data_IF_754293194965
#
_entry.id   IF_754293194965
#
_cell.length_a   1.000
_cell.length_b   1.000
_cell.length_c   1.000
_cell.angle_alpha   90.00
_cell.angle_beta   90.00
_cell.angle_gamma   90.00
#
_symmetry.space_group_name_H-M   'P 1'
#
loop_
_entity.id
_entity.type
_entity.pdbx_description
1 polymer ?
#
# COMPACT_ATOMS: atom_id res chain seq x y z
N UNK A 1 15.31 19.06 18.35
CA UNK A 1 16.16 19.39 16.91
C UNK A 1 15.89 21.03 17.01
N UNK A 2 16.45 21.99 16.51
CA UNK A 2 16.63 23.66 17.13
C UNK A 2 15.47 24.43 16.41
N UNK A 3 14.84 24.64 17.15
CA UNK A 3 13.81 25.67 17.01
C UNK A 3 14.46 27.25 17.09
N UNK A 4 15.22 27.64 16.30
CA UNK A 4 16.06 29.27 16.36
C UNK A 4 14.42 30.38 16.75
N UNK A 5 14.58 31.38 17.40
CA UNK A 5 13.21 32.12 17.16
C UNK A 5 13.60 32.94 16.10
N UNK A 6 12.61 33.31 15.70
CA UNK A 6 12.42 34.25 14.38
C UNK A 6 13.18 35.55 14.37
N UNK A 7 14.43 36.22 13.78
CA UNK A 7 14.58 37.57 14.45
C UNK A 7 13.43 38.69 13.86
N UNK A 8 13.50 40.00 14.75
CA UNK A 8 12.33 40.89 14.14
C UNK A 8 12.53 40.79 12.76
N UNK A 9 11.99 41.14 11.98
CA UNK A 9 11.46 40.97 10.74
C UNK A 9 11.33 40.10 9.56
N UNK A 10 11.39 39.02 10.02
CA UNK A 10 11.18 37.78 8.91
C UNK A 10 9.77 37.13 9.33
N UNK A 11 9.61 36.79 7.46
CA UNK A 11 7.98 36.78 7.24
C UNK A 11 7.88 35.29 7.59
N UNK A 12 6.74 34.51 8.37
CA UNK A 12 6.43 33.08 8.11
C UNK A 12 6.46 32.68 6.87
N UNK A 13 7.46 31.50 6.70
CA UNK A 13 7.78 30.66 5.59
C UNK A 13 6.03 30.52 5.01
N UNK A 14 6.00 30.88 3.71
CA UNK A 14 5.04 30.68 2.62
C UNK A 14 5.43 29.54 2.32
N UNK A 15 4.08 28.62 1.93
CA UNK A 15 3.88 27.58 0.78
C UNK A 15 3.75 28.13 -0.08
N UNK A 16 4.15 28.29 -1.69
CA UNK A 16 3.80 28.07 -3.13
C UNK A 16 3.75 26.36 -3.71
N UNK A 17 2.73 25.95 -4.65
CA UNK A 17 2.74 24.52 -5.21
C UNK A 17 2.92 25.27 -6.17
N UNK A 18 3.69 25.00 -7.17
CA UNK A 18 3.89 24.88 -8.58
C UNK A 18 4.02 23.88 -9.47
N UNK A 19 2.57 24.07 -10.79
CA UNK A 19 2.79 22.62 -11.26
C UNK A 19 4.03 23.32 -12.79
N UNK A 20 4.60 21.76 -13.10
CA UNK A 20 5.60 22.24 -14.09
C UNK A 20 5.14 21.25 -14.80
N UNK A 21 5.20 21.16 -16.15
CA UNK A 21 5.90 19.92 -17.48
C UNK A 21 5.96 18.61 -16.70
N UNK A 22 7.11 18.58 -15.41
CA UNK A 22 7.59 17.46 -15.16
C UNK A 22 7.11 17.07 -13.81
N UNK A 23 5.98 18.02 -13.36
CA UNK A 23 5.40 17.43 -12.17
C UNK A 23 4.92 18.75 -11.32
N UNK A 24 4.51 18.62 -9.78
CA UNK A 24 4.17 19.79 -9.07
C UNK A 24 5.33 19.44 -8.05
N UNK A 25 5.88 20.76 -8.24
CA UNK A 25 6.78 21.18 -6.64
C UNK A 25 6.31 22.03 -5.76
N UNK A 26 6.93 21.52 -4.42
CA UNK A 26 6.43 22.26 -3.11
C UNK A 26 7.74 23.16 -2.61
N UNK A 27 7.67 24.45 -2.75
CA UNK A 27 8.09 25.31 -2.37
C UNK A 27 7.75 25.86 -0.83
N UNK A 28 8.69 26.01 0.13
CA UNK A 28 8.97 26.76 1.15
C UNK A 28 9.54 28.18 0.66
N UNK A 29 8.99 29.52 1.18
CA UNK A 29 9.61 30.39 0.74
C UNK A 29 9.34 31.53 1.86
N UNK A 30 10.70 31.94 2.19
CA UNK A 30 10.90 32.86 3.39
C UNK A 30 11.34 33.62 2.93
N UNK A 31 11.26 34.89 3.63
CA UNK A 31 12.12 36.32 3.29
C UNK A 31 11.99 37.16 3.79
N UNK A 32 13.59 37.60 3.91
CA UNK A 32 14.23 38.12 5.34
C UNK A 32 15.35 39.75 4.77
N UNK A 33 14.65 40.81 5.24
CA UNK A 33 15.30 41.59 5.17
C UNK A 33 16.52 41.62 5.52
N UNK A 34 17.16 42.29 4.65
CA UNK A 34 18.50 43.16 4.81
C UNK A 34 18.83 44.33 5.34
N UNK A 35 19.74 44.93 6.01
CA UNK A 35 20.03 46.28 6.68
C UNK A 35 20.53 47.53 5.89
N UNK A 36 20.46 47.16 4.69
CA UNK A 36 20.67 48.05 3.69
C UNK A 36 19.53 48.15 2.98
N UNK A 37 18.17 47.48 3.05
CA UNK A 37 16.97 48.00 2.71
C UNK A 37 17.12 46.59 1.33
N UNK A 38 18.15 45.38 1.02
CA UNK A 38 17.69 45.03 0.33
C UNK A 38 16.90 43.39 0.89
N UNK A 39 16.42 42.42 0.00
CA UNK A 39 15.51 41.28 0.54
C UNK A 39 16.48 40.39 -0.09
N UNK A 40 16.39 39.13 0.89
CA UNK A 40 16.48 37.60 0.56
C UNK A 40 15.46 36.80 0.42
N UNK A 41 15.22 36.27 -0.38
CA UNK A 41 14.11 34.99 -0.47
C UNK A 41 14.54 33.93 -0.92
N UNK A 42 14.67 33.13 0.09
CA UNK A 42 15.02 31.81 0.56
C UNK A 42 13.70 31.02 -0.38
N UNK A 43 14.29 29.52 -0.79
CA UNK A 43 13.47 28.48 -1.31
C UNK A 43 13.63 27.57 -1.06
N UNK A 44 12.89 26.59 -0.40
CA UNK A 44 13.70 25.13 -0.08
C UNK A 44 12.49 24.44 -0.84
N UNK A 45 13.27 22.74 -1.48
CA UNK A 45 12.16 22.24 -1.87
C UNK A 45 11.58 21.16 -1.26
N UNK A 46 10.87 21.58 -0.33
CA UNK A 46 9.80 20.16 0.33
C UNK A 46 9.37 19.21 -0.81
N UNK A 47 8.96 18.99 -1.59
CA UNK A 47 8.66 18.15 -2.21
C UNK A 47 8.40 16.51 -2.18
N UNK A 48 9.98 16.06 -1.62
CA UNK A 48 10.38 14.66 -1.04
C UNK A 48 9.76 14.57 0.35
N UNK A 49 9.86 15.86 1.12
CA UNK A 49 9.43 15.79 2.89
C UNK A 49 7.98 15.48 2.25
N UNK A 50 6.97 16.35 1.90
CA UNK A 50 5.75 16.07 2.03
C UNK A 50 5.31 14.65 1.43
N UNK A 51 6.12 14.70 0.25
CA UNK A 51 5.46 12.86 -0.51
C UNK A 51 5.74 12.33 0.83
N UNK A 52 6.46 12.28 1.67
CA UNK A 52 7.20 11.17 2.34
C UNK A 52 5.83 10.88 3.57
N UNK A 53 5.66 12.40 4.25
CA UNK A 53 4.91 12.83 5.15
C UNK A 53 3.54 11.93 4.36
N UNK A 54 3.16 12.41 3.26
CA UNK A 54 1.72 12.12 2.36
C UNK A 54 1.82 10.54 2.85
N UNK A 55 2.71 9.86 2.10
CA UNK A 55 2.90 8.25 2.45
C UNK A 55 2.94 7.63 3.82
N UNK A 56 3.49 8.08 4.50
CA UNK A 56 3.41 7.63 5.67
C UNK A 56 1.62 7.66 6.46
N UNK A 57 1.08 9.42 6.32
CA UNK A 57 -0.40 9.24 6.69
C UNK A 57 -1.20 8.37 5.74
N UNK A 58 -0.79 8.02 4.48
CA UNK A 58 -1.86 6.98 3.81
C UNK A 58 -1.58 5.68 4.58
N UNK A 59 -0.41 5.22 4.62
CA UNK A 59 -0.10 3.98 5.48
C UNK A 59 -0.88 3.78 6.63
N UNK A 60 -1.21 4.67 7.23
CA UNK A 60 -1.86 5.00 9.09
C UNK A 60 -3.40 4.87 8.64
N UNK A 61 -3.85 5.53 7.42
CA UNK A 61 -5.32 5.26 7.20
C UNK A 61 -5.54 4.11 6.22
N UNK A 62 -4.52 3.38 5.77
CA UNK A 62 -4.59 2.15 4.76
C UNK A 62 -4.86 1.30 6.05
N UNK A 63 -4.06 1.11 7.11
CA UNK A 63 -4.08 0.05 7.78
C UNK A 63 -5.20 0.25 8.03
N UNK A 64 -6.02 1.61 9.38
CA UNK A 64 -7.21 1.67 9.86
C UNK A 64 -8.25 1.38 9.24
N UNK A 65 -8.34 1.63 8.04
CA UNK A 65 -9.50 0.77 7.09
C UNK A 65 -9.74 -0.19 6.82
N UNK A 66 -8.25 -0.59 6.60
CA UNK A 66 -8.40 -2.33 6.98
C UNK A 66 -8.76 -3.24 7.98
N UNK A 67 -8.43 -2.20 9.35
CA UNK A 67 -8.82 -2.62 10.49
C UNK A 67 -10.55 -2.64 10.46
N UNK A 68 -11.26 -1.45 10.04
CA UNK A 68 -12.38 -1.33 10.19
C UNK A 68 -13.45 -2.29 8.91
N UNK A 69 -12.33 -2.40 8.06
CA UNK A 69 -13.30 -3.62 7.18
C UNK A 69 -13.08 -4.85 7.86
N UNK A 70 -12.19 -5.25 8.60
CA UNK A 70 -11.83 -6.96 9.51
C UNK A 70 -13.18 -7.12 10.43
N UNK A 71 -13.58 -5.95 11.04
CA UNK A 71 -14.52 -5.81 12.01
C UNK A 71 -16.15 -6.32 11.69
N UNK A 72 -16.24 -5.75 11.01
CA UNK A 72 -17.74 -6.99 10.48
C UNK A 72 -17.55 -8.06 9.73
N UNK A 73 -16.24 -8.29 9.66
CA UNK A 73 -16.36 -9.75 8.87
C UNK A 73 -16.53 -10.96 9.60
N UNK A 74 -15.71 -10.79 11.63
CA UNK A 74 -15.84 -11.95 11.74
C UNK A 74 -17.41 -11.93 12.40
N UNK A 75 -18.38 -11.21 13.13
CA UNK A 75 -19.56 -11.26 13.32
C UNK A 75 -20.47 -12.36 11.90
N UNK A 76 -19.97 -11.67 10.77
CA UNK A 76 -21.00 -11.90 9.29
C UNK A 76 -20.38 -13.78 9.56
N UNK A 77 -19.46 -13.94 9.70
CA UNK A 77 -18.71 -15.39 9.60
C UNK A 77 -19.36 -15.97 10.69
N UNK A 78 -19.46 -15.67 11.50
CA UNK A 78 -19.91 -16.71 13.19
C UNK A 78 -21.36 -16.19 13.01
N UNK A 79 -22.59 -15.40 12.47
CA UNK A 79 -23.68 -15.70 11.83
C UNK A 79 -24.06 -16.66 10.59
N UNK A 80 -23.50 -16.68 10.01
CA UNK A 80 -23.76 -17.85 9.07
C UNK A 80 -22.92 -19.00 9.34
N UNK A 81 -21.96 -19.27 9.90
CA UNK A 81 -21.62 -20.28 10.71
C UNK A 81 -22.90 -21.15 11.46
N UNK A 82 -23.31 -20.31 12.60
CA UNK A 82 -24.49 -20.31 13.15
C UNK A 82 -25.75 -20.79 12.92
N UNK A 83 -25.82 -19.94 11.55
CA UNK A 83 -27.42 -20.24 10.46
C UNK A 83 -27.04 -21.57 10.32
N UNK A 84 -26.04 -22.03 9.44
CA UNK A 84 -25.44 -23.88 9.16
C UNK A 84 -25.50 -25.09 10.07
N UNK A 85 -25.11 -24.30 11.13
CA UNK A 85 -24.89 -25.84 12.83
C UNK A 85 -26.24 -25.69 13.38
N UNK A 86 -26.92 -24.48 13.43
CA UNK A 86 -28.27 -24.76 13.96
C UNK A 86 -29.40 -24.98 13.53
N UNK A 87 -29.92 -24.68 11.78
CA UNK A 87 -31.06 -24.67 11.04
C UNK A 87 -30.73 -26.39 10.09
N UNK A 88 -29.59 -26.28 9.62
CA UNK A 88 -29.08 -27.60 8.36
C UNK A 88 -29.92 -28.90 8.65
N UNK A 89 -30.14 -29.22 10.05
CA UNK A 89 -31.74 -30.34 10.50
C UNK A 89 -32.47 -29.69 10.14
N UNK A 90 -32.99 -29.18 10.18
CA UNK A 90 -34.69 -27.91 10.37
C UNK A 90 -34.92 -27.60 9.25
N UNK A 91 -34.36 -27.48 7.95
CA UNK A 91 -34.40 -27.02 6.48
C UNK A 91 -34.73 -28.21 5.61
N UNK A 92 -35.97 -29.16 5.39
CA UNK A 92 -36.26 -29.88 4.67
C UNK A 92 -37.05 -29.86 3.72
N UNK A 93 -37.41 -28.38 3.19
CA UNK A 93 -37.82 -27.92 1.37
C UNK A 93 -36.56 -27.76 0.53
N UNK A 94 -35.36 -27.82 0.88
CA UNK A 94 -34.28 -27.23 -0.13
C UNK A 94 -32.78 -27.34 0.74
N UNK A 95 -32.42 -27.93 1.14
CA UNK A 95 -31.37 -28.44 2.01
C UNK A 95 -29.97 -28.16 1.20
N UNK A 96 -30.20 -28.00 0.14
CA UNK A 96 -29.03 -28.52 -0.59
C UNK A 96 -28.75 -26.50 -1.06
N UNK A 97 -29.76 -25.92 -1.20
CA UNK A 97 -29.58 -24.26 -1.45
C UNK A 97 -29.02 -23.84 -0.48
N UNK A 98 -29.77 -23.97 0.82
CA UNK A 98 -29.30 -23.73 2.03
C UNK A 98 -27.75 -23.73 2.20
N UNK A 99 -27.36 -25.24 2.48
CA UNK A 99 -25.90 -25.55 2.70
C UNK A 99 -25.23 -24.70 1.30
N UNK A 100 -25.30 -24.55 0.47
CA UNK A 100 -25.14 -23.94 -0.76
C UNK A 100 -24.68 -21.99 -0.73
N UNK A 101 -25.95 -21.84 -0.13
CA UNK A 101 -25.74 -20.28 0.07
C UNK A 101 -25.04 -19.45 1.54
N UNK A 102 -24.63 -20.73 2.72
CA UNK A 102 -24.14 -20.33 3.43
C UNK A 102 -22.52 -20.93 3.44
N UNK A 103 -22.50 -21.86 2.75
CA UNK A 103 -20.58 -21.71 2.48
C UNK A 103 -20.33 -20.82 1.43
N UNK A 104 -21.31 -20.00 0.39
CA UNK A 104 -20.97 -18.97 0.05
C UNK A 104 -20.36 -17.97 0.66
N UNK A 105 -21.61 -17.79 1.84
CA UNK A 105 -21.11 -16.52 2.22
C UNK A 105 -20.17 -16.19 3.41
N UNK A 106 -19.40 -18.09 3.57
CA UNK A 106 -18.27 -18.27 4.40
C UNK A 106 -16.82 -18.09 3.41
N UNK A 107 -17.12 -18.29 2.41
CA UNK A 107 -16.22 -18.00 1.36
C UNK A 107 -15.83 -16.86 0.83
N UNK A 108 -17.07 -15.89 0.99
CA UNK A 108 -16.87 -14.46 0.43
C UNK A 108 -16.51 -13.54 1.53
N UNK A 109 -17.08 -14.03 3.02
CA UNK A 109 -16.18 -13.42 4.07
C UNK A 109 -14.83 -13.61 3.94
N UNK A 110 -14.16 -14.79 3.70
CA UNK A 110 -12.73 -15.41 4.21
C UNK A 110 -11.88 -14.51 2.80
N UNK A 111 -12.33 -14.58 1.76
CA UNK A 111 -12.02 -13.87 0.57
C UNK A 111 -11.97 -12.53 0.93
N UNK A 112 -12.10 -11.92 1.22
CA UNK A 112 -12.71 -10.55 2.07
C UNK A 112 -11.73 -10.48 2.47
N UNK A 113 -11.59 -10.83 3.95
CA UNK A 113 -10.68 -10.97 4.84
C UNK A 113 -9.11 -11.09 3.90
N UNK A 114 -8.96 -12.22 3.40
CA UNK A 114 -7.61 -12.14 2.59
C UNK A 114 -6.94 -11.01 1.52
N UNK A 115 -7.94 -10.83 0.40
CA UNK A 115 -8.00 -9.23 0.17
C UNK A 115 -7.33 -7.85 1.02
N UNK A 116 -8.35 -7.43 2.37
CA UNK A 116 -8.11 -6.77 3.24
C UNK A 116 -6.92 -7.26 3.66
N UNK A 117 -6.08 -8.19 4.30
CA UNK A 117 -4.91 -8.49 4.34
C UNK A 117 -3.51 -8.29 3.53
N UNK A 118 -3.93 -8.44 2.17
CA UNK A 118 -3.32 -7.67 1.03
C UNK A 118 -2.92 -6.51 1.14
N UNK A 119 -4.22 -5.68 1.05
CA UNK A 119 -4.04 -4.27 1.36
C UNK A 119 -3.48 -3.54 2.42
N UNK A 120 -3.54 -4.39 3.60
CA UNK A 120 -3.03 -3.95 5.02
C UNK A 120 -1.08 -4.01 4.64
N UNK A 121 -0.70 -5.10 3.86
CA UNK A 121 0.48 -5.23 3.22
C UNK A 121 1.16 -4.57 2.77
N UNK A 122 0.14 -3.45 1.71
CA UNK A 122 0.65 -2.61 1.05
C UNK A 122 1.10 -1.40 1.95
N UNK A 123 0.27 -1.31 2.58
CA UNK A 123 0.26 -0.32 3.70
C UNK A 123 1.86 -0.52 4.38
N UNK A 124 2.53 -1.49 4.56
CA UNK A 124 3.50 -2.20 5.00
C UNK A 124 4.48 -1.97 4.04
N UNK A 125 5.57 -1.32 3.87
CA UNK A 125 6.81 -1.38 2.96
C UNK A 125 7.33 -2.79 3.96
N UNK A 126 7.62 -3.49 3.52
CA UNK A 126 8.12 -4.77 4.21
C UNK A 126 9.29 -4.66 4.38
N UNK A 127 10.15 -4.49 5.68
CA UNK A 127 11.52 -4.68 5.59
C UNK A 127 12.21 -5.45 4.52
N UNK A 128 12.74 -4.85 3.38
CA UNK A 128 13.84 -5.44 2.49
C UNK A 128 14.62 -6.72 3.16
N UNK A 129 14.49 -7.93 2.89
CA UNK A 129 15.37 -9.07 3.84
C UNK A 129 16.48 -8.85 2.08
N UNK A 130 17.73 -8.62 2.68
CA UNK A 130 18.55 -8.36 1.94
C UNK A 130 19.03 -9.50 1.98
N UNK A 131 18.90 -10.93 0.97
CA UNK A 131 19.20 -11.48 0.94
C UNK A 131 19.92 -12.94 -0.71
N UNK A 132 20.81 -13.49 -0.51
CA UNK A 132 21.47 -14.26 -1.96
C UNK A 132 20.19 -14.65 -2.82
N UNK A 133 19.69 -13.59 -3.69
CA UNK A 133 18.75 -14.35 -5.09
C UNK A 133 19.58 -14.57 -5.98
N UNK A 134 18.94 -15.68 -6.81
CA UNK A 134 19.14 -15.75 -8.23
C UNK A 134 18.55 -15.47 -9.00
N UNK A 135 18.80 -14.20 -10.07
CA UNK A 135 17.45 -13.92 -10.86
C UNK A 135 17.22 -14.78 -12.11
N UNK A 136 17.82 -15.83 -12.32
CA UNK A 136 17.20 -16.65 -13.05
C UNK A 136 16.38 -17.65 -12.80
N UNK A 137 16.42 -17.87 -11.20
CA UNK A 137 15.50 -18.02 -10.28
C UNK A 137 14.06 -17.32 -10.37
N UNK A 138 14.45 -16.14 -10.01
CA UNK A 138 13.39 -15.44 -10.12
C UNK A 138 12.64 -14.93 -11.31
N UNK A 139 13.18 -14.97 -12.43
CA UNK A 139 12.68 -15.11 -13.55
C UNK A 139 11.78 -16.09 -13.92
N UNK A 140 12.16 -17.18 -13.71
CA UNK A 140 11.56 -18.52 -14.30
C UNK A 140 10.46 -19.07 -13.39
N UNK A 141 10.19 -18.74 -12.07
CA UNK A 141 9.63 -18.60 -11.13
C UNK A 141 8.38 -17.75 -11.66
N UNK A 142 8.58 -16.46 -12.06
CA UNK A 142 7.99 -15.61 -12.30
C UNK A 142 7.09 -15.98 -14.12
N UNK A 143 7.63 -16.18 -14.99
CA UNK A 143 7.26 -16.92 -15.87
C UNK A 143 6.44 -18.01 -16.05
N UNK A 144 6.50 -19.06 -15.25
CA UNK A 144 5.99 -20.00 -14.24
C UNK A 144 4.47 -19.30 -14.10
N UNK A 145 4.58 -18.81 -12.91
CA UNK A 145 3.14 -18.24 -12.23
C UNK A 145 2.19 -17.40 -13.47
N UNK A 146 2.68 -16.71 -14.34
CA UNK A 146 2.36 -16.08 -15.90
C UNK A 146 1.31 -17.77 -16.47
N UNK A 147 2.27 -18.76 -16.73
CA UNK A 147 1.67 -19.41 -17.45
C UNK A 147 0.54 -19.99 -16.89
N UNK A 148 0.20 -20.44 -15.58
CA UNK A 148 -0.72 -20.91 -15.51
C UNK A 148 -1.92 -20.11 -14.83
N UNK A 149 -1.43 -18.42 -15.49
CA UNK A 149 -3.17 -17.39 -15.36
C UNK A 149 -3.33 -17.18 -16.66
N UNK A 150 -2.52 -17.18 -17.67
CA UNK A 150 -2.63 -17.17 -19.32
C UNK A 150 -2.32 -18.63 -19.90
N UNK A 151 -2.87 -19.60 -19.49
CA UNK A 151 -2.80 -20.84 -20.75
C UNK A 151 -3.17 -20.68 -22.31
N UNK A 152 -3.15 -20.14 -22.81
CA UNK A 152 -3.67 -19.27 -24.30
C UNK A 152 -1.79 -18.62 -24.54
N UNK A 153 -1.63 -18.12 -24.12
CA UNK A 153 -0.46 -17.27 -23.99
C UNK A 153 0.91 -18.01 -23.92
N UNK A 154 1.57 -17.97 -25.19
CA UNK A 154 2.98 -18.53 -25.05
C UNK A 154 4.02 -17.36 -24.91
N UNK A 155 4.25 -17.72 -23.24
CA UNK A 155 6.01 -17.13 -22.69
C UNK A 155 6.77 -18.13 -23.01
N UNK A 156 7.94 -17.41 -23.25
CA UNK A 156 9.49 -17.89 -23.46
C UNK A 156 10.07 -17.09 -22.40
N UNK A 157 11.56 -17.98 -22.01
CA UNK A 157 11.80 -17.19 -20.94
C UNK A 157 13.44 -17.16 -21.94
N UNK A 158 14.46 -16.83 -22.22
CA UNK A 158 15.62 -16.79 -22.21
C UNK A 158 16.97 -16.02 -21.93
N UNK A 159 17.62 -17.08 -21.10
CA UNK A 159 18.79 -16.44 -20.41
C UNK A 159 19.81 -17.51 -19.81
N UNK A 160 20.48 -17.17 -19.09
CA UNK A 160 21.83 -17.72 -18.49
C UNK A 160 21.27 -18.88 -17.60
N UNK A 161 21.51 -20.04 -17.87
CA UNK A 161 21.42 -21.18 -17.24
C UNK A 161 22.45 -21.21 -15.57
N UNK A 162 23.58 -20.59 -15.81
CA UNK A 162 24.12 -20.43 -14.55
C UNK A 162 23.34 -19.16 -13.54
N UNK A 163 23.71 -19.58 -12.39
CA UNK A 163 23.14 -18.76 -11.30
C UNK A 163 23.45 -17.03 -10.85
N UNK A 164 22.76 -16.32 -11.49
CA UNK A 164 23.60 -14.59 -11.63
C UNK A 164 22.76 -14.55 -10.19
N UNK A 165 23.79 -13.49 -9.45
CA UNK A 165 23.46 -13.45 -8.10
C UNK A 165 23.57 -12.04 -7.97
N UNK A 166 22.38 -11.81 -7.44
CA UNK A 166 22.46 -10.58 -6.90
C UNK A 166 23.42 -10.03 -5.89
N UNK A 167 24.43 -9.93 -6.12
CA UNK A 167 25.26 -8.85 -5.34
C UNK A 167 25.34 -7.70 -5.03
N UNK A 168 25.66 -8.04 -3.32
CA UNK A 168 25.61 -6.64 -2.49
C UNK A 168 26.42 -5.87 -3.18
N UNK A 169 26.24 -4.67 -3.13
CA UNK A 169 27.39 -3.13 -2.86
C UNK A 169 26.92 -2.95 -1.37
#
# INVERSE_FOLDING_TARGET
MFNQPSRAGEAPAQRVDLVREGGSVNLSVRMSPEADGGLVLTFDDMTKLISAQRQEAWKDVARRIAHEIKNPLTPIQLSAERLRKKYSAEITSDPDTFAKCTDTILRQVADIGRMVDEFSSFARMPTPRMAYADISEVARSTVFAQRLVFPDVRIEVEGVDKPIALGQR
#
